data_IF_543742547874
#
_entry.id   IF_543742547874
#
_cell.length_a   1.000
_cell.length_b   1.000
_cell.length_c   1.000
_cell.angle_alpha   90.00
_cell.angle_beta   90.00
_cell.angle_gamma   90.00
#
_symmetry.space_group_name_H-M   'P 1'
#
loop_
_entity.id
_entity.type
_entity.pdbx_description
1 polymer ?
#
# COMPACT_ATOMS: atom_id res chain seq x y z
N UNK A 1 -8.77 5.62 24.06
CA UNK A 1 -7.55 5.34 22.99
C UNK A 1 -7.47 5.45 21.79
N UNK A 2 -6.68 7.07 21.65
CA UNK A 2 -6.82 7.99 20.25
C UNK A 2 -5.63 7.21 19.70
N UNK A 3 -5.93 7.76 17.93
CA UNK A 3 -4.84 7.08 17.31
C UNK A 3 -2.98 7.87 17.87
N UNK A 4 -3.18 9.22 18.06
CA UNK A 4 -2.03 9.87 19.24
C UNK A 4 -1.23 8.42 20.05
N UNK A 5 -2.04 7.96 21.14
CA UNK A 5 -1.79 7.32 22.10
C UNK A 5 -1.53 5.81 21.39
N UNK A 6 -1.48 5.09 20.75
CA UNK A 6 -1.65 4.09 19.94
C UNK A 6 -0.38 4.37 19.13
N UNK A 7 -0.15 5.36 18.87
CA UNK A 7 1.35 5.62 18.11
C UNK A 7 2.44 6.06 18.76
N UNK A 8 2.03 6.80 19.80
CA UNK A 8 3.21 6.72 21.15
C UNK A 8 3.44 5.33 21.77
N UNK A 9 2.39 4.40 21.81
CA UNK A 9 2.69 3.30 22.91
C UNK A 9 3.52 2.67 21.45
N UNK A 10 3.52 2.59 20.34
CA UNK A 10 4.26 1.77 19.14
C UNK A 10 5.50 2.23 19.38
N UNK A 11 6.09 3.59 19.74
CA UNK A 11 6.90 4.00 19.78
C UNK A 11 7.95 3.19 20.38
N UNK A 12 7.41 2.93 22.16
CA UNK A 12 8.12 2.47 22.96
C UNK A 12 8.35 1.04 23.14
N UNK A 13 8.12 -0.06 22.14
CA UNK A 13 8.40 -1.19 21.92
C UNK A 13 9.95 -1.44 21.21
N UNK A 14 10.17 -2.42 21.77
CA UNK A 14 11.64 -2.99 21.11
C UNK A 14 11.52 -3.44 19.53
N UNK A 15 12.37 -3.25 19.06
CA UNK A 15 12.69 -3.77 17.85
C UNK A 15 11.91 -4.97 16.94
N UNK A 16 12.04 -6.05 18.37
CA UNK A 16 11.43 -7.27 17.30
C UNK A 16 9.65 -7.25 18.50
N UNK A 17 9.47 -6.43 19.05
CA UNK A 17 7.96 -6.08 19.21
C UNK A 17 7.58 -5.12 18.23
N UNK A 18 8.35 -4.55 17.87
CA UNK A 18 8.03 -3.74 16.34
C UNK A 18 7.43 -4.81 15.13
N UNK A 19 8.33 -5.63 14.78
CA UNK A 19 8.53 -6.60 13.71
C UNK A 19 6.53 -7.36 14.17
N UNK A 20 6.38 -7.74 15.49
CA UNK A 20 5.30 -8.59 15.50
C UNK A 20 3.67 -7.86 15.57
N UNK A 21 4.28 -6.28 16.07
CA UNK A 21 3.09 -5.34 15.66
C UNK A 21 2.43 -5.21 14.42
N UNK A 22 3.66 -4.85 13.19
CA UNK A 22 3.49 -5.37 12.04
C UNK A 22 2.88 -6.31 11.26
N UNK A 23 3.28 -7.20 11.82
CA UNK A 23 2.88 -8.42 11.82
C UNK A 23 1.69 -9.10 11.98
N UNK A 24 1.08 -8.29 12.78
CA UNK A 24 -0.56 -8.35 13.59
C UNK A 24 -1.54 -7.50 12.96
N UNK A 25 -0.73 -6.13 12.29
CA UNK A 25 -1.55 -5.05 11.84
C UNK A 25 -1.96 -5.23 10.68
N UNK A 26 -0.88 -5.88 9.95
CA UNK A 26 -1.87 -6.73 8.70
C UNK A 26 -2.67 -7.74 8.41
N UNK A 27 -2.87 -8.26 9.93
CA UNK A 27 -4.13 -9.51 9.84
C UNK A 27 -5.41 -8.49 10.09
N UNK A 28 -4.88 -7.20 10.52
CA UNK A 28 -6.23 -6.22 10.57
C UNK A 28 -6.16 -6.01 8.57
N UNK A 29 -7.81 -6.01 8.68
CA UNK A 29 -8.60 -5.71 7.65
C UNK A 29 -8.61 -3.97 7.12
N UNK A 30 -7.50 -4.07 6.22
CA UNK A 30 -7.67 -2.53 6.03
C UNK A 30 -8.58 -2.20 4.60
N UNK A 31 -8.36 -3.64 3.90
CA UNK A 31 -8.98 -3.86 2.55
C UNK A 31 -9.98 -3.04 1.76
N UNK A 32 -11.00 -3.16 2.76
CA UNK A 32 -12.71 -2.73 2.43
C UNK A 32 -12.25 -0.91 2.72
N UNK A 33 -11.71 -0.37 3.43
CA UNK A 33 -11.47 0.92 3.36
C UNK A 33 -10.47 1.92 2.81
N UNK A 34 -9.14 1.24 2.03
CA UNK A 34 -8.51 1.27 0.93
C UNK A 34 -9.08 1.11 -0.09
N UNK A 35 -9.46 -0.30 -0.32
CA UNK A 35 -10.72 -0.25 -1.65
C UNK A 35 -11.81 0.71 -2.00
N UNK A 36 -12.68 0.96 -1.24
CA UNK A 36 -13.50 1.66 -1.01
C UNK A 36 -13.09 3.20 -1.21
N UNK A 37 -11.79 3.72 -0.95
CA UNK A 37 -11.22 5.03 -0.93
C UNK A 37 -10.61 4.85 -2.81
N UNK A 38 -9.88 3.69 -2.83
CA UNK A 38 -9.29 3.60 -3.99
C UNK A 38 -10.48 3.86 -5.44
N UNK A 39 -11.79 2.80 -5.00
CA UNK A 39 -13.04 3.27 -6.14
C UNK A 39 -13.44 4.61 -6.31
N UNK A 40 -13.38 5.34 -5.00
CA UNK A 40 -14.04 7.05 -4.89
C UNK A 40 -13.20 8.04 -5.64
N UNK A 41 -12.04 7.80 -5.34
CA UNK A 41 -10.74 8.07 -6.16
C UNK A 41 -10.76 7.94 -7.83
N UNK A 42 -10.92 6.92 -8.05
CA UNK A 42 -10.98 6.38 -9.75
C UNK A 42 -12.12 6.98 -9.85
N UNK A 43 -13.56 6.61 -9.51
CA UNK A 43 -14.72 7.23 -9.80
C UNK A 43 -14.55 8.72 -9.93
N UNK A 44 -14.00 9.91 -9.12
CA UNK A 44 -13.89 11.01 -9.27
C UNK A 44 -12.49 11.51 -10.40
N UNK A 45 -11.71 10.62 -10.80
CA UNK A 45 -11.00 10.62 -11.80
C UNK A 45 -9.54 11.39 -11.52
N UNK A 46 -9.19 11.32 -9.91
CA UNK A 46 -8.27 11.49 -9.38
C UNK A 46 -6.82 10.75 -9.82
N UNK A 47 -7.19 9.65 -9.96
CA UNK A 47 -6.17 8.80 -10.29
C UNK A 47 -5.81 8.38 -11.90
N UNK A 48 -6.48 9.40 -12.91
CA UNK A 48 -6.14 9.25 -14.64
C UNK A 48 -4.60 9.70 -14.84
N UNK A 49 -4.47 10.90 -14.22
CA UNK A 49 -2.84 11.34 -14.47
C UNK A 49 -2.01 10.11 -14.03
N UNK A 50 -1.93 9.18 -12.97
CA UNK A 50 -1.57 8.05 -12.70
C UNK A 50 -1.64 6.85 -13.86
N UNK A 51 -2.79 6.59 -14.33
CA UNK A 51 -3.43 6.09 -14.99
C UNK A 51 -2.49 6.33 -16.51
N UNK A 52 -2.61 7.21 -17.38
CA UNK A 52 -1.36 7.82 -17.89
C UNK A 52 0.04 7.88 -18.37
N UNK A 53 0.31 8.32 -16.52
CA UNK A 53 1.57 8.33 -16.95
C UNK A 53 2.15 6.51 -17.19
N UNK A 54 1.49 5.57 -16.93
CA UNK A 54 1.57 3.75 -16.82
C UNK A 54 1.71 3.74 -18.12
N UNK A 55 0.44 4.12 -18.83
CA UNK A 55 0.62 3.87 -20.36
C UNK A 55 1.74 4.37 -21.20
N UNK A 56 2.02 5.83 -20.61
CA UNK A 56 3.03 6.21 -21.34
C UNK A 56 4.93 5.72 -20.82
N UNK A 57 4.40 4.44 -19.88
CA UNK A 57 5.89 3.88 -19.58
C UNK A 57 5.84 2.92 -20.01
N UNK A 58 4.34 2.42 -20.77
CA UNK A 58 4.39 1.05 -21.45
C UNK A 58 4.98 1.22 -22.89
N UNK A 59 4.26 2.12 -23.63
CA UNK A 59 4.57 2.98 -24.57
C UNK A 59 6.09 2.93 -24.66
N UNK A 60 6.84 3.87 -23.87
CA UNK A 60 8.01 4.19 -23.82
C UNK A 60 9.31 2.68 -23.61
N UNK A 61 8.63 1.77 -23.56
CA UNK A 61 9.36 0.40 -22.94
C UNK A 61 10.14 0.32 -21.50
N UNK A 62 9.40 1.77 -20.55
CA UNK A 62 10.17 1.58 -19.10
C UNK A 62 9.96 0.58 -17.98
N UNK A 63 8.47 -0.32 -18.98
CA UNK A 63 8.31 -1.09 -17.79
C UNK A 63 9.07 -2.71 -18.02
N UNK A 64 9.04 -3.36 -16.96
CA UNK A 64 9.32 -4.75 -16.65
C UNK A 64 7.99 -5.73 -16.38
N UNK A 65 8.48 -6.63 -17.49
CA UNK A 65 7.38 -7.83 -17.02
C UNK A 65 7.27 -8.52 -15.23
N UNK A 66 6.00 -8.89 -15.01
CA UNK A 66 6.26 -9.27 -13.78
C UNK A 66 7.06 -10.13 -13.20
N UNK A 67 6.92 -11.71 -13.98
CA UNK A 67 7.43 -12.39 -13.85
C UNK A 67 9.50 -12.07 -13.66
N UNK A 68 9.37 -11.22 -14.17
CA UNK A 68 11.06 -10.79 -14.21
C UNK A 68 11.41 -10.18 -13.21
N UNK A 69 10.34 -9.88 -12.15
CA UNK A 69 10.63 -8.87 -10.96
C UNK A 69 10.29 -9.51 -9.81
N UNK A 70 8.85 -10.60 -9.80
CA UNK A 70 8.99 -11.63 -8.63
C UNK A 70 8.97 -13.07 -9.13
N UNK A 71 10.19 -13.97 -8.32
CA UNK A 71 9.69 -15.06 -8.50
C UNK A 71 9.10 -15.80 -8.16
N UNK A 72 8.43 -16.46 -8.86
CA UNK A 72 7.18 -17.27 -8.13
C UNK A 72 8.43 -18.70 -8.64
N UNK A 73 9.30 -18.96 -7.62
CA UNK A 73 9.54 -20.44 -7.12
C UNK A 73 9.06 -20.69 -5.33
#
# INVERSE_FOLDING_TARGET
>A
MSVAEIIDAVKELSENEKGEFLDRLMEIDFEDAWDRQIEVDAKAGRLDHLWQKALEDIEAGRTKPLDEVLDHT
#
